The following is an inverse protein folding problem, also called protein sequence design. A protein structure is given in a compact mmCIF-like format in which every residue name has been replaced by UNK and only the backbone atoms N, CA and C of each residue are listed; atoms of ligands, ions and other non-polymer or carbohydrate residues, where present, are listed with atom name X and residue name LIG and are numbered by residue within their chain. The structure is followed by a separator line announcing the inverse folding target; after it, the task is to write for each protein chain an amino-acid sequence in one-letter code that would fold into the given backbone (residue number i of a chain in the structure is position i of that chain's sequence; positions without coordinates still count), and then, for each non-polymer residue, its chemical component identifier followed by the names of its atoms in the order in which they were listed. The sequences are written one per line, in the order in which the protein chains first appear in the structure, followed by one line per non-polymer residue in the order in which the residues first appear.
data_IF_538705739838
#
_entry.id   IF_538705739838
#
_cell.length_a   1.000
_cell.length_b   1.000
_cell.length_c   1.000
_cell.angle_alpha   90.00
_cell.angle_beta   90.00
_cell.angle_gamma   90.00
#
_symmetry.space_group_name_H-M   'P 1'
#
loop_
_entity.id
_entity.type
_entity.pdbx_description
1 polymer ?
#
# COMPACT_ATOMS: atom_id res chain seq x y z
N UNK A 1 -5.90 39.86 -32.51
CA UNK A 1 -4.10 38.80 -32.25
C UNK A 1 -4.74 37.59 -32.72
N UNK A 2 -3.07 37.34 -33.44
CA UNK A 2 -3.02 36.35 -34.49
C UNK A 2 -3.58 34.90 -34.49
N UNK A 3 -4.60 34.87 -35.59
CA UNK A 3 -4.64 33.84 -36.06
C UNK A 3 -3.16 32.78 -37.02
N UNK A 4 -2.94 31.61 -36.48
CA UNK A 4 -2.29 30.79 -36.83
C UNK A 4 -2.75 29.40 -37.28
N UNK A 5 -2.72 29.73 -38.74
CA UNK A 5 -3.22 28.87 -39.82
C UNK A 5 -1.64 28.18 -40.09
N UNK A 6 -1.36 26.79 -39.61
CA UNK A 6 -0.65 25.30 -40.35
C UNK A 6 -0.86 25.46 -41.70
N UNK A 7 -0.06 26.15 -42.47
CA UNK A 7 0.34 25.84 -43.98
C UNK A 7 1.41 24.66 -43.96
N UNK A 8 0.57 23.75 -44.40
CA UNK A 8 0.94 22.65 -45.31
C UNK A 8 1.52 22.93 -46.05
N UNK A 9 2.75 22.67 -46.28
CA UNK A 9 4.23 23.42 -47.16
C UNK A 9 4.62 21.87 -48.08
N UNK A 10 3.67 21.29 -49.31
CA UNK A 10 4.32 20.49 -50.27
C UNK A 10 5.07 20.81 -50.70
N UNK A 11 6.26 20.30 -50.72
CA UNK A 11 7.60 20.63 -51.19
C UNK A 11 7.60 19.41 -52.58
N UNK A 12 6.39 19.61 -53.65
CA UNK A 12 7.32 19.38 -55.10
C UNK A 12 8.41 19.88 -55.42
N UNK A 13 9.55 18.83 -56.03
CA UNK A 13 10.27 19.22 -56.70
C UNK A 13 10.54 18.45 -57.69
N UNK A 14 10.27 18.47 -59.05
CA UNK A 14 10.73 18.31 -60.27
C UNK A 14 11.46 19.43 -61.03
N UNK A 15 12.72 18.68 -61.96
CA UNK A 15 12.95 18.18 -62.76
C UNK A 15 14.56 17.97 -62.80
N UNK A 16 15.38 16.88 -62.61
CA UNK A 16 16.56 16.75 -63.05
C UNK A 16 17.15 15.28 -63.67
N UNK A 17 16.54 15.37 -65.19
CA UNK A 17 16.74 14.57 -66.39
C UNK A 17 18.61 15.32 -66.57
N UNK A 18 19.32 14.32 -66.09
CA UNK A 18 20.94 14.35 -66.68
C UNK A 18 21.06 12.83 -67.04
N UNK A 19 20.92 12.90 -68.28
CA UNK A 19 21.66 11.86 -69.12
C UNK A 19 22.93 11.54 -68.71
N UNK A 20 23.20 11.01 -67.74
CA UNK A 20 24.66 10.68 -67.61
C UNK A 20 24.95 9.14 -67.55
N UNK A 21 26.07 8.66 -68.31
CA UNK A 21 25.98 7.13 -68.75
C UNK A 21 26.37 5.95 -67.90
N UNK A 22 26.06 5.10 -68.67
CA UNK A 22 26.04 3.66 -67.89
C UNK A 22 28.16 3.85 -66.60
N UNK A 23 27.50 3.48 -65.23
CA UNK A 23 28.96 2.89 -64.03
C UNK A 23 28.76 3.54 -62.91
N UNK A 24 28.74 2.11 -62.32
CA UNK A 24 27.72 2.42 -61.33
C UNK A 24 26.61 2.80 -60.27
N UNK A 25 25.59 1.67 -60.28
CA UNK A 25 24.45 1.58 -59.52
C UNK A 25 24.73 1.72 -57.96
N UNK A 26 25.46 2.55 -57.28
CA UNK A 26 25.54 2.43 -56.13
C UNK A 26 24.34 3.04 -55.26
N UNK A 27 23.16 2.26 -55.49
CA UNK A 27 21.95 2.65 -54.69
C UNK A 27 22.17 3.22 -53.25
N UNK A 28 22.52 4.64 -52.94
CA UNK A 28 22.53 4.76 -51.85
C UNK A 28 21.33 4.17 -50.73
N UNK A 29 21.97 3.43 -49.87
CA UNK A 29 20.58 2.86 -49.47
C UNK A 29 20.47 4.09 -48.06
N UNK A 30 18.81 4.39 -48.46
CA UNK A 30 18.82 5.60 -47.57
C UNK A 30 18.30 4.35 -45.84
N UNK A 31 19.12 4.87 -45.15
CA UNK A 31 18.95 4.07 -43.48
C UNK A 31 17.11 4.86 -43.52
N UNK A 32 16.27 4.26 -43.40
CA UNK A 32 15.24 4.55 -42.90
C UNK A 32 15.08 4.45 -41.33
N UNK A 33 15.46 6.16 -40.95
CA UNK A 33 15.85 5.86 -39.71
C UNK A 33 13.77 5.92 -38.74
N UNK A 34 13.54 4.85 -38.21
CA UNK A 34 12.29 4.30 -38.05
C UNK A 34 12.09 5.23 -36.34
N UNK A 35 10.76 5.57 -36.01
CA UNK A 35 10.58 5.88 -34.68
C UNK A 35 9.87 4.83 -34.07
N UNK A 36 10.18 4.75 -32.43
CA UNK A 36 9.62 3.38 -31.94
C UNK A 36 9.03 4.25 -30.64
N UNK A 37 7.95 3.65 -29.91
CA UNK A 37 7.76 3.97 -28.55
C UNK A 37 7.97 3.94 -27.28
N UNK A 38 8.63 4.26 -26.62
CA UNK A 38 8.91 3.36 -25.05
C UNK A 38 8.70 4.26 -24.18
N UNK A 39 7.91 2.93 -23.19
CA UNK A 39 7.19 3.25 -21.96
C UNK A 39 7.97 2.80 -21.12
N UNK A 40 8.67 3.42 -19.71
CA UNK A 40 8.98 2.92 -18.87
C UNK A 40 8.26 2.82 -17.55
N UNK A 41 8.02 2.23 -16.50
CA UNK A 41 7.35 1.67 -15.53
C UNK A 41 8.29 0.77 -13.92
N UNK A 42 8.09 1.42 -13.03
CA UNK A 42 8.81 0.86 -11.68
C UNK A 42 7.70 0.81 -10.66
N UNK A 43 8.67 -0.46 -10.11
CA UNK A 43 7.55 -0.64 -8.96
C UNK A 43 8.88 0.02 -7.83
N UNK A 44 8.83 0.83 -6.62
CA UNK A 44 7.87 1.30 -6.19
C UNK A 44 7.95 2.69 -7.82
N UNK A 45 6.79 3.09 -7.47
CA UNK A 45 6.32 4.27 -8.64
C UNK A 45 7.40 5.60 -8.63
N UNK A 46 7.21 6.65 -9.44
CA UNK A 46 7.63 7.93 -9.68
C UNK A 46 9.53 7.99 -9.36
N UNK A 47 10.20 6.15 -10.00
CA UNK A 47 11.04 6.91 -10.43
C UNK A 47 11.97 7.27 -11.02
N UNK A 48 12.95 8.18 -10.67
CA UNK A 48 13.63 8.78 -11.68
C UNK A 48 14.16 7.79 -13.01
N UNK A 49 13.88 8.14 -14.27
CA UNK A 49 14.19 7.44 -15.89
C UNK A 49 15.48 8.55 -16.74
N UNK A 50 16.62 7.97 -16.56
CA UNK A 50 17.63 8.50 -17.30
C UNK A 50 17.69 7.39 -18.63
N UNK A 51 18.06 8.24 -19.67
CA UNK A 51 18.25 7.29 -21.25
C UNK A 51 19.70 8.02 -21.48
N UNK A 52 20.78 6.93 -21.87
CA UNK A 52 22.04 7.41 -21.93
C UNK A 52 22.82 8.56 -21.10
N UNK A 53 22.34 8.57 -19.94
CA UNK A 53 22.94 9.01 -18.94
C UNK A 53 22.53 10.69 -18.82
N UNK A 54 20.93 11.14 -19.29
CA UNK A 54 20.45 12.15 -19.30
C UNK A 54 19.09 11.81 -18.82
N UNK A 55 18.61 12.77 -17.81
CA UNK A 55 17.88 12.83 -17.24
C UNK A 55 16.51 12.82 -17.77
N UNK A 56 15.37 12.34 -17.95
CA UNK A 56 14.24 12.76 -18.63
C UNK A 56 13.02 12.77 -18.16
N UNK A 57 12.84 12.19 -16.93
CA UNK A 57 11.26 12.27 -16.19
C UNK A 57 11.17 11.49 -15.50
N UNK A 58 10.17 11.38 -14.53
CA UNK A 58 10.02 10.06 -13.47
C UNK A 58 8.92 8.81 -13.76
N UNK A 59 8.97 7.91 -13.75
CA UNK A 59 7.80 6.64 -13.83
C UNK A 59 6.50 7.07 -13.50
N UNK A 60 5.59 6.95 -14.15
CA UNK A 60 5.42 6.28 -15.46
C UNK A 60 6.20 7.19 -16.77
N UNK A 61 6.62 6.93 -17.44
CA UNK A 61 7.54 7.77 -18.51
C UNK A 61 7.25 7.06 -19.77
N UNK A 62 6.75 8.08 -20.24
CA UNK A 62 6.38 7.74 -22.25
C UNK A 62 7.23 8.68 -22.96
N UNK A 63 8.00 7.94 -23.69
CA UNK A 63 8.92 8.81 -25.14
C UNK A 63 8.95 8.07 -26.32
N UNK A 64 8.94 8.85 -27.24
CA UNK A 64 9.53 8.38 -28.61
C UNK A 64 11.22 8.44 -28.88
N UNK A 65 11.48 7.35 -29.44
CA UNK A 65 13.33 7.66 -29.88
C UNK A 65 13.36 6.80 -30.99
N UNK A 66 14.39 7.50 -31.74
CA UNK A 66 14.82 6.78 -32.84
C UNK A 66 15.06 5.30 -32.87
N UNK A 67 15.37 4.42 -33.71
CA UNK A 67 15.74 3.03 -33.42
C UNK A 67 17.27 2.52 -33.02
N UNK A 68 17.83 2.10 -32.40
CA UNK A 68 18.93 2.56 -31.74
C UNK A 68 19.39 1.32 -30.69
N UNK A 69 20.35 1.85 -30.09
CA UNK A 69 20.91 1.02 -28.83
C UNK A 69 20.92 2.17 -27.57
N UNK A 70 20.24 2.04 -26.41
CA UNK A 70 19.97 2.78 -25.61
C UNK A 70 20.38 2.10 -23.93
N UNK A 71 21.02 2.82 -23.41
CA UNK A 71 21.63 2.37 -21.89
C UNK A 71 20.02 3.57 -20.96
N UNK A 72 19.05 2.34 -20.58
CA UNK A 72 18.04 3.00 -19.45
C UNK A 72 19.18 2.83 -18.08
N UNK A 73 18.85 3.81 -17.07
CA UNK A 73 19.00 3.96 -16.03
C UNK A 73 17.74 3.90 -15.19
N UNK A 74 17.23 3.08 -13.95
CA UNK A 74 16.46 4.10 -13.04
C UNK A 74 16.62 3.92 -11.66
N UNK A 75 16.15 4.93 -11.22
CA UNK A 75 16.74 5.24 -9.50
C UNK A 75 15.59 5.71 -8.76
N UNK A 76 15.55 5.14 -7.73
CA UNK A 76 14.83 5.34 -6.59
C UNK A 76 15.35 5.65 -5.18
N UNK A 77 15.04 6.73 -4.17
CA UNK A 77 15.80 6.42 -2.91
C UNK A 77 15.37 5.30 -2.07
N UNK A 78 16.31 4.65 -1.46
CA UNK A 78 16.21 3.70 -0.63
C UNK A 78 16.51 2.36 -1.80
N UNK A 79 16.32 2.86 -2.87
CA UNK A 79 16.33 1.17 -3.89
C UNK A 79 17.99 1.31 -4.40
N UNK A 80 18.07 0.38 -5.33
CA UNK A 80 19.72 0.04 -5.92
C UNK A 80 19.57 0.55 -7.34
N UNK A 81 20.63 1.11 -8.14
CA UNK A 81 20.65 2.03 -9.08
C UNK A 81 20.11 0.54 -10.06
N UNK A 82 18.85 0.56 -10.79
CA UNK A 82 18.92 -0.43 -11.87
C UNK A 82 19.27 0.06 -13.02
N UNK A 83 19.97 -0.63 -14.19
CA UNK A 83 21.28 -0.27 -15.42
C UNK A 83 21.00 -1.46 -16.26
N UNK A 84 20.31 -1.10 -17.71
CA UNK A 84 20.14 -1.89 -18.82
C UNK A 84 20.23 -1.24 -20.29
N UNK A 85 21.07 -1.93 -21.06
CA UNK A 85 21.29 -1.79 -22.37
C UNK A 85 20.62 -2.47 -23.24
N UNK A 86 19.52 -1.95 -24.01
CA UNK A 86 18.49 -2.58 -24.63
C UNK A 86 18.60 -1.81 -25.99
N UNK A 87 18.06 -2.77 -26.96
CA UNK A 87 18.01 -1.93 -28.47
C UNK A 87 16.55 -1.62 -28.87
N UNK A 88 16.21 -0.87 -28.73
CA UNK A 88 15.08 0.04 -29.69
C UNK A 88 14.80 -0.58 -31.05
N UNK A 89 14.15 -1.52 -31.30
CA UNK A 89 13.83 -2.09 -32.88
C UNK A 89 12.40 -2.29 -32.89
N UNK A 90 11.77 -2.01 -32.27
CA UNK A 90 10.24 -1.80 -31.86
C UNK A 90 9.66 -1.13 -30.91
N UNK A 91 8.37 -0.57 -30.97
CA UNK A 91 7.63 -0.37 -29.37
C UNK A 91 7.88 -0.95 -28.49
N UNK A 92 8.17 -0.30 -27.32
CA UNK A 92 8.81 -1.59 -26.29
C UNK A 92 7.93 -0.94 -25.02
N UNK A 93 7.85 -1.62 -23.49
CA UNK A 93 7.03 -1.45 -22.79
C UNK A 93 8.34 -2.35 -21.88
N UNK A 94 8.99 -1.50 -20.65
CA UNK A 94 9.54 -1.77 -19.96
C UNK A 94 9.00 -1.63 -18.08
N UNK A 95 8.98 -2.55 -17.51
CA UNK A 95 9.02 -2.48 -16.20
C UNK A 95 9.79 -2.72 -15.19
N UNK A 96 10.23 -2.26 -14.78
CA UNK A 96 11.51 -2.29 -13.61
C UNK A 96 11.07 -2.08 -12.00
N UNK A 97 11.47 -3.80 -11.80
CA UNK A 97 11.28 -3.84 -10.18
C UNK A 97 12.35 -3.53 -9.31
N UNK A 98 12.11 -1.90 -8.66
CA UNK A 98 13.47 -2.09 -8.01
C UNK A 98 13.74 -2.56 -6.89
N UNK A 99 15.04 -2.87 -6.50
CA UNK A 99 15.86 -3.67 -5.36
C UNK A 99 15.87 -2.63 -4.14
N UNK A 100 15.33 -3.19 -3.03
CA UNK A 100 15.66 -2.49 -1.76
C UNK A 100 17.04 -2.52 -1.71
N UNK A 101 17.61 -0.97 -1.45
CA UNK A 101 19.60 -1.12 -0.89
C UNK A 101 19.54 -0.89 0.58
N UNK A 102 18.16 -1.10 1.47
CA UNK A 102 18.27 -0.74 3.28
C UNK A 102 18.73 -2.31 3.64
N UNK A 103 19.24 -2.32 4.43
CA UNK A 103 19.90 -3.50 5.22
C UNK A 103 18.22 -4.14 6.08
N UNK A 104 18.27 -5.55 5.85
CA UNK A 104 17.25 -6.14 6.46
C UNK A 104 17.57 -6.83 8.52
N UNK A 105 17.01 -6.44 9.40
CA UNK A 105 17.15 -6.97 10.53
C UNK A 105 15.69 -7.45 10.93
N UNK A 106 15.97 -9.09 11.50
CA UNK A 106 15.21 -9.92 11.90
C UNK A 106 14.28 -8.94 13.51
N UNK A 107 12.91 -8.91 13.54
CA UNK A 107 12.32 -8.76 14.50
C UNK A 107 11.21 -9.69 15.24
N UNK A 108 11.68 -10.17 16.48
CA UNK A 108 10.65 -10.94 17.25
C UNK A 108 9.88 -10.24 17.95
N UNK A 109 8.14 -10.16 17.81
CA UNK A 109 7.33 -9.39 18.87
C UNK A 109 6.58 -10.66 19.27
N UNK A 110 6.45 -10.51 20.76
CA UNK A 110 5.78 -11.48 21.85
C UNK A 110 4.87 -10.96 22.49
N UNK A 111 3.78 -11.17 23.36
CA UNK A 111 2.90 -10.71 23.98
C UNK A 111 2.01 -11.84 25.04
N UNK A 112 1.57 -11.08 25.83
CA UNK A 112 1.02 -11.82 27.14
C UNK A 112 -0.84 -10.77 27.12
N UNK A 113 -1.49 -11.71 26.70
CA UNK A 113 -1.65 -12.79 26.70
C UNK A 113 -1.27 -12.68 25.07
N UNK A 114 -1.07 -14.19 24.41
CA UNK A 114 -0.46 -14.24 23.83
C UNK A 114 -1.48 -14.75 21.93
N UNK A 115 -0.94 -14.84 20.88
CA UNK A 115 -1.73 -14.71 19.62
C UNK A 115 -2.51 -13.44 19.29
N UNK A 116 -2.05 -12.93 19.63
CA UNK A 116 -2.70 -11.01 19.98
C UNK A 116 -2.18 -10.87 17.87
N UNK A 117 -2.83 -10.20 17.00
CA UNK A 117 -2.23 -9.95 15.86
C UNK A 117 -1.70 -8.71 15.93
N UNK A 118 -0.48 -9.05 14.85
CA UNK A 118 0.28 -7.83 14.73
C UNK A 118 0.10 -7.19 13.52
N UNK A 119 0.62 -5.76 13.55
CA UNK A 119 -0.19 -5.11 12.61
C UNK A 119 1.10 -4.40 12.55
N UNK A 120 2.18 -4.18 11.01
CA UNK A 120 3.62 -3.43 11.21
C UNK A 120 3.27 -2.25 9.96
N UNK A 121 2.91 -0.94 10.02
CA UNK A 121 2.90 -0.02 8.96
C UNK A 121 1.74 -0.12 8.36
N UNK A 122 0.46 -0.52 9.66
CA UNK A 122 -0.75 -0.73 9.36
C UNK A 122 -1.04 -2.02 8.37
N UNK A 123 -0.34 -2.78 8.34
CA UNK A 123 -0.53 -4.02 7.59
C UNK A 123 -0.15 -5.04 8.43
N UNK A 124 -1.94 -6.36 8.33
CA UNK A 124 -1.76 -7.55 8.79
C UNK A 124 -0.12 -8.14 8.43
N UNK A 125 0.54 -8.73 9.48
CA UNK A 125 1.81 -9.64 9.50
C UNK A 125 1.41 -11.09 9.62
N UNK A 126 0.45 -11.11 10.97
CA UNK A 126 0.26 -13.02 11.66
C UNK A 126 0.45 -12.60 12.87
N UNK A 127 0.24 -13.19 13.66
CA UNK A 127 -0.09 -12.92 15.20
C UNK A 127 1.07 -13.75 16.38
N UNK A 128 1.19 -12.83 17.70
CA UNK A 128 2.83 -13.01 18.44
C UNK A 128 1.98 -14.54 18.79
N UNK A 129 3.44 -15.51 19.38
CA UNK A 129 4.91 -14.95 18.89
C UNK A 129 5.27 -15.02 17.28
N UNK A 130 5.86 -14.20 17.17
CA UNK A 130 5.76 -13.53 15.21
C UNK A 130 7.58 -13.37 14.82
N UNK A 131 8.13 -14.16 14.75
CA UNK A 131 9.45 -13.13 13.99
C UNK A 131 9.46 -13.02 12.54
N UNK A 132 9.91 -11.77 11.82
CA UNK A 132 9.73 -11.00 10.86
C UNK A 132 10.91 -10.56 10.30
N UNK A 133 11.42 -10.16 9.15
CA UNK A 133 12.48 -9.58 8.70
C UNK A 133 11.85 -8.11 8.25
N UNK A 134 12.50 -7.18 8.87
CA UNK A 134 12.41 -5.58 8.53
C UNK A 134 13.18 -4.71 8.10
N UNK A 135 13.38 -3.61 7.32
CA UNK A 135 13.64 -2.84 6.93
C UNK A 135 14.53 -2.27 7.94
N UNK A 136 16.12 -1.97 7.81
CA UNK A 136 16.23 -0.86 8.49
C UNK A 136 15.52 0.30 8.40
N UNK A 137 15.07 0.98 9.94
CA UNK A 137 14.55 2.25 9.36
C UNK A 137 13.15 2.46 10.93
N UNK A 138 12.29 3.19 10.37
CA UNK A 138 11.05 3.19 11.53
C UNK A 138 10.02 2.82 11.46
N UNK A 139 9.43 1.75 12.69
CA UNK A 139 8.42 1.28 11.82
C UNK A 139 7.37 1.28 13.11
N UNK A 140 5.95 1.78 12.69
CA UNK A 140 4.97 1.50 13.41
C UNK A 140 4.34 0.18 13.30
N UNK A 141 4.31 -0.25 14.96
CA UNK A 141 3.92 -2.17 15.67
C UNK A 141 2.57 -1.73 16.05
N UNK A 142 1.64 -1.95 15.49
CA UNK A 142 0.21 -2.60 16.03
C UNK A 142 0.10 -4.06 16.97
N UNK A 143 -0.39 -4.43 18.03
CA UNK A 143 -0.90 -5.67 18.78
C UNK A 143 -2.46 -5.37 18.97
N UNK A 144 -3.52 -6.08 18.40
CA UNK A 144 -4.66 -6.27 18.63
C UNK A 144 -5.07 -7.67 19.44
N UNK A 145 -5.74 -7.71 20.55
CA UNK A 145 -6.23 -8.98 20.73
C UNK A 145 -7.57 -8.36 21.39
N UNK A 146 -8.81 -9.36 20.97
CA UNK A 146 -10.66 -9.10 21.66
C UNK A 146 -10.27 -9.47 22.54
N UNK A 147 -11.07 -8.47 23.34
CA UNK A 147 -11.00 -7.60 24.85
C UNK A 147 -9.92 -7.02 25.67
N UNK A 148 -9.10 -6.40 24.41
CA UNK A 148 -7.65 -5.75 25.21
C UNK A 148 -7.69 -4.69 24.93
N UNK A 149 -6.75 -3.43 24.94
CA UNK A 149 -6.58 -2.33 24.41
C UNK A 149 -5.76 -2.43 22.88
N UNK A 150 -5.88 -2.10 21.92
CA UNK A 150 -4.99 -1.77 21.16
C UNK A 150 -3.45 -1.30 21.39
N UNK A 151 -2.69 -1.74 21.77
CA UNK A 151 -1.01 -1.23 21.63
C UNK A 151 -0.64 -0.86 20.57
N UNK A 152 -0.18 0.40 20.95
CA UNK A 152 0.51 1.02 19.36
C UNK A 152 2.55 1.24 20.45
N UNK A 153 3.19 0.87 19.16
CA UNK A 153 4.58 1.19 19.66
C UNK A 153 4.98 1.68 17.99
N UNK A 154 6.27 3.06 18.29
CA UNK A 154 6.72 3.09 17.02
C UNK A 154 8.20 2.52 17.24
N UNK A 155 8.79 1.52 16.42
CA UNK A 155 10.15 1.63 17.11
C UNK A 155 11.03 1.53 15.79
N UNK A 156 12.53 2.09 16.12
CA UNK A 156 13.36 2.34 15.09
C UNK A 156 14.38 1.29 15.08
N UNK A 157 14.61 0.36 14.19
CA UNK A 157 15.63 -0.85 14.16
C UNK A 157 16.15 -0.75 13.50
N UNK A 158 17.72 -0.71 14.01
CA UNK A 158 18.78 -0.50 13.80
C UNK A 158 19.69 -1.94 13.42
N UNK A 159 19.34 -3.38 14.33
CA UNK A 159 19.60 -3.88 14.47
C UNK A 159 18.74 -5.42 15.02
N UNK A 160 18.95 -6.52 14.97
CA UNK A 160 18.10 -7.60 15.37
C UNK A 160 17.14 -7.08 16.51
N UNK A 161 16.00 -7.18 16.75
CA UNK A 161 15.43 -6.92 18.18
C UNK A 161 14.25 -8.10 18.47
N UNK A 162 14.01 -7.70 19.82
CA UNK A 162 13.15 -8.80 20.30
C UNK A 162 11.91 -7.45 21.06
N UNK A 163 10.95 -7.94 21.03
CA UNK A 163 10.23 -6.83 21.45
C UNK A 163 8.98 -7.49 22.37
N UNK A 164 8.64 -7.69 23.63
CA UNK A 164 7.59 -8.04 24.21
C UNK A 164 6.80 -7.41 24.83
N UNK A 165 5.27 -7.75 24.83
CA UNK A 165 4.30 -6.56 25.08
C UNK A 165 3.00 -7.02 26.11
N UNK A 166 2.65 -6.83 26.83
CA UNK A 166 2.02 -6.96 27.84
C UNK A 166 0.60 -5.90 27.45
N UNK A 167 -0.72 -6.68 26.71
CA UNK A 167 -2.10 -6.19 26.76
C UNK A 167 -2.65 -5.91 28.10
N UNK A 168 -3.07 -4.45 27.84
CA UNK A 168 -4.18 -3.84 29.21
C UNK A 168 -5.53 -4.65 28.60
N UNK A 169 -5.88 -5.48 29.29
CA UNK A 169 -7.90 -6.05 29.31
C UNK A 169 -8.57 -4.47 28.99
N UNK A 170 -9.57 -4.54 28.39
CA UNK A 170 -10.79 -3.50 27.99
C UNK A 170 -11.49 -3.77 29.27
N UNK A 171 -12.20 -2.74 30.04
CA UNK A 171 -12.72 -3.16 30.77
C UNK A 171 -14.19 -3.47 30.76
N UNK A 172 -14.90 -4.09 30.47
CA UNK A 172 -16.48 -4.29 30.64
C UNK A 172 -17.32 -3.82 31.41
N UNK A 173 -17.79 -2.68 31.06
CA UNK A 173 -18.78 -2.85 32.27
C UNK A 173 -19.57 -3.86 32.51
N UNK A 174 -19.68 -4.71 33.57
CA UNK A 174 -20.77 -5.22 34.11
C UNK A 174 -21.94 -4.50 34.94
N UNK A 175 -22.83 -4.98 33.86
CA UNK A 175 -24.29 -4.23 33.81
C UNK A 175 -24.78 -5.20 35.85
N UNK A 176 -24.61 -4.21 36.66
CA UNK A 176 -25.49 -5.23 37.73
C UNK A 176 -26.75 -4.77 37.44
N UNK A 177 -27.40 -5.69 37.25
CA UNK A 177 -28.94 -5.72 37.51
C UNK A 177 -29.12 -5.71 38.52
N UNK A 178 -29.61 -4.44 39.09
CA UNK A 178 -30.24 -4.15 40.56
C UNK A 178 -31.81 -4.32 40.24
N UNK A 179 -31.79 -5.81 40.48
CA UNK A 179 -33.39 -6.05 40.83
C UNK A 179 -33.29 -5.89 42.48
N UNK A 180 -33.92 -4.73 42.64
CA UNK A 180 -34.35 -4.15 43.84
C UNK A 180 -35.40 -5.14 44.00
N UNK A 181 -35.57 -6.21 44.89
CA UNK A 181 -37.08 -6.33 45.16
C UNK A 181 -36.50 -5.57 46.35
N UNK A 182 -37.97 -4.65 46.59
CA UNK A 182 -37.78 -3.96 47.56
C UNK A 182 -38.63 -4.71 49.03
N UNK A 183 -37.93 -4.88 49.95
CA UNK A 183 -38.23 -5.23 51.40
C UNK A 183 -39.82 -5.51 51.43
N UNK A 184 -40.16 -6.61 51.36
CA UNK A 184 -41.69 -6.91 51.97
C UNK A 184 -41.56 -6.35 53.19
N UNK A 185 -42.18 -5.62 53.95
CA UNK A 185 -42.66 -5.42 55.66
C UNK A 185 -43.52 -6.29 55.90
N UNK A 186 -42.57 -6.82 57.23
CA UNK A 186 -43.18 -7.86 58.07
C UNK A 186 -44.64 -7.39 58.26
N UNK A 187 -44.72 -6.33 58.61
CA UNK A 187 -45.94 -5.72 59.66
C UNK A 187 -47.49 -5.63 58.71
N UNK A 188 -47.50 -5.97 57.31
CA UNK A 188 -48.99 -6.41 56.70
C UNK A 188 -49.39 -8.13 56.68
N UNK A 189 -48.71 -8.86 57.52
CA UNK A 189 -49.48 -10.18 57.74
C UNK A 189 -50.59 -10.11 59.15
N UNK A 190 -51.08 -9.55 59.23
CA UNK A 190 -51.56 -9.39 61.00
C UNK A 190 -52.92 -9.11 60.86
N UNK A 191 -53.96 -7.97 59.50
CA UNK A 191 -55.39 -8.28 59.70
C UNK A 191 -55.94 -9.32 58.85
N UNK A 192 -55.76 -10.28 58.52
CA UNK A 192 -56.51 -11.68 58.35
C UNK A 192 -57.22 -12.40 59.31
N UNK A 193 -57.09 -12.44 60.77
CA UNK A 193 -57.45 -12.95 61.76
C UNK A 193 -58.61 -12.22 62.48
N UNK A 194 -59.20 -11.21 62.38
CA UNK A 194 -60.36 -10.49 62.93
C UNK A 194 -61.38 -10.07 62.03
N UNK A 195 -61.61 -10.33 61.10
CA UNK A 195 -62.62 -9.93 59.55
C UNK A 195 -63.25 -10.30 59.02
N UNK A 196 -63.31 -11.97 59.84
CA UNK A 196 -64.21 -13.14 59.35
C UNK A 196 -64.66 -13.79 60.75
N UNK A 197 -64.76 -12.89 61.64
CA UNK A 197 -65.92 -13.90 62.50
C UNK A 197 -67.06 -12.39 62.71
N UNK A 198 -67.94 -11.83 61.86
CA UNK A 198 -68.90 -11.30 62.56
C UNK A 198 -69.52 -11.19 61.10
N UNK A 199 -69.98 -11.98 60.14
CA UNK A 199 -70.67 -12.00 59.14
C UNK A 199 -71.09 -12.91 58.87
N UNK A 200 -71.08 -14.12 59.64
CA UNK A 200 -71.56 -15.40 59.48
C UNK A 200 -72.14 -16.30 60.81
N UNK A 201 -72.56 -15.29 61.87
CA UNK A 201 -73.77 -15.52 62.50
C UNK A 201 -74.97 -14.72 62.79
N UNK A 202 -75.57 -14.83 61.28
CA UNK A 202 -76.28 -14.42 60.66
C UNK A 202 -77.47 -14.89 59.77
N UNK A 203 -77.17 -16.20 59.90
CA UNK A 203 -77.83 -17.71 59.29
C UNK A 203 -77.87 -18.90 60.56
N UNK A 204 -78.86 -18.48 61.22
CA UNK A 204 -79.16 -19.72 61.90
C UNK A 204 -79.53 -19.21 63.31
N UNK A 205 -80.74 -19.12 63.51
CA UNK A 205 -81.34 -19.19 64.73
C UNK A 205 -80.92 -18.05 66.54
#
# INVERSE_FOLDING_TARGET
MKRSLFVLALLVLTVGFAFGNAGDNDFAVASTQTWYQLSVTSQPSGASVYIDGVYRGRTPYNTTLLMGTYTLRVEASGYRIYEERFTLDKSTSKHVNLVSSTRTHRLTVSSYPSRAEVFINGAYVGRTPLTINLEEGTHDIRLSLSGYWDHWERIRLTGDRHLEVTLQPEARPMIRSNIWLGSIPLDRFLLLSLGLLFVLIALMY
#
